data_IF_947659927925
#
_entry.id   IF_947659927925
#
_cell.length_a   1.000
_cell.length_b   1.000
_cell.length_c   1.000
_cell.angle_alpha   90.00
_cell.angle_beta   90.00
_cell.angle_gamma   90.00
#
_symmetry.space_group_name_H-M   'P 1'
#
loop_
_entity.id
_entity.type
_entity.pdbx_description
1 polymer ?
#
# COMPACT_ATOMS: atom_id res chain seq x y z
N UNK A 1 60.73 -42.22 9.21
CA UNK A 1 60.61 -41.67 7.90
C UNK A 1 59.00 -41.74 7.48
N UNK A 2 58.11 -41.11 8.12
CA UNK A 2 56.83 -40.79 7.76
C UNK A 2 56.59 -39.38 7.93
N UNK A 3 55.91 -39.26 6.38
CA UNK A 3 55.15 -37.61 6.24
C UNK A 3 54.06 -37.56 6.65
N UNK A 4 53.61 -36.30 6.92
CA UNK A 4 52.37 -35.67 7.20
C UNK A 4 51.50 -36.03 6.35
N UNK A 5 50.55 -36.69 6.71
CA UNK A 5 49.02 -36.35 5.40
C UNK A 5 48.23 -34.96 5.64
N UNK A 6 48.03 -34.27 4.90
CA UNK A 6 47.55 -33.51 3.87
C UNK A 6 46.20 -33.62 4.91
N UNK A 7 45.35 -32.53 5.70
CA UNK A 7 44.02 -32.66 5.55
C UNK A 7 43.77 -31.55 4.84
N UNK A 8 43.11 -31.30 3.40
CA UNK A 8 42.21 -30.63 3.20
C UNK A 8 41.26 -30.41 3.81
N UNK A 9 40.26 -28.93 4.47
CA UNK A 9 38.62 -29.11 5.57
C UNK A 9 37.75 -29.01 3.59
N UNK A 10 36.89 -29.78 3.37
CA UNK A 10 35.84 -29.79 3.19
C UNK A 10 34.98 -29.06 3.54
N UNK A 11 34.87 -27.55 2.68
CA UNK A 11 33.92 -26.59 2.65
C UNK A 11 33.02 -26.53 1.61
N UNK A 12 31.96 -27.39 1.84
CA UNK A 12 31.19 -27.60 1.31
C UNK A 12 29.77 -26.67 2.17
N UNK A 13 29.73 -25.26 2.21
CA UNK A 13 28.78 -24.49 2.80
C UNK A 13 28.00 -24.75 2.00
N UNK A 14 26.77 -25.23 2.32
CA UNK A 14 25.18 -25.66 2.05
C UNK A 14 24.74 -24.14 2.35
N UNK A 15 24.72 -23.42 1.44
CA UNK A 15 23.73 -22.09 1.25
C UNK A 15 22.44 -22.70 1.49
N UNK A 16 21.28 -22.88 2.50
CA UNK A 16 20.52 -22.73 2.56
C UNK A 16 19.82 -21.82 1.56
N UNK A 17 19.05 -22.44 0.57
CA UNK A 17 17.42 -21.44 0.10
C UNK A 17 17.04 -20.37 1.18
N UNK A 18 17.21 -19.55 1.07
CA UNK A 18 16.53 -18.44 2.12
C UNK A 18 15.14 -18.95 1.85
N UNK A 19 14.23 -19.14 2.23
CA UNK A 19 12.84 -19.87 2.39
C UNK A 19 11.68 -18.46 1.46
N UNK A 20 11.47 -18.58 0.33
CA UNK A 20 10.80 -17.94 -0.77
C UNK A 20 9.67 -17.35 -0.19
N UNK A 21 10.12 -15.56 0.19
CA UNK A 21 9.14 -14.86 1.26
C UNK A 21 7.66 -15.60 0.99
N UNK A 22 6.41 -15.95 1.16
CA UNK A 22 5.26 -16.15 0.94
C UNK A 22 4.26 -14.88 0.37
N UNK A 23 3.77 -14.78 -0.93
CA UNK A 23 3.05 -13.69 -1.41
C UNK A 23 1.85 -13.33 -0.42
N UNK A 24 1.92 -12.33 -0.37
CA UNK A 24 0.32 -11.30 0.45
C UNK A 24 -0.39 -11.02 -0.64
N UNK A 25 -0.22 -11.07 -1.81
CA UNK A 25 -0.96 -10.86 -2.53
C UNK A 25 -0.81 -11.68 -3.87
N UNK A 26 -1.70 -11.98 -4.30
CA UNK A 26 -1.63 -13.20 -5.93
C UNK A 26 -2.14 -12.58 -6.42
N UNK A 27 -2.19 -12.36 -8.15
CA UNK A 27 -3.14 -11.45 -8.87
C UNK A 27 -2.63 -13.15 -10.41
N UNK A 28 -3.57 -13.57 -11.04
CA UNK A 28 -2.83 -14.15 -12.07
C UNK A 28 -4.45 -14.00 -13.17
N UNK A 29 -3.94 -13.02 -14.40
CA UNK A 29 -4.95 -12.64 -15.38
C UNK A 29 -6.46 -11.87 -14.67
N UNK A 30 -6.00 -11.05 -13.52
CA UNK A 30 -7.61 -10.80 -12.70
C UNK A 30 -8.14 -9.45 -13.59
N UNK A 31 -9.29 -9.59 -13.59
CA UNK A 31 -9.98 -8.64 -14.22
C UNK A 31 -11.12 -8.27 -13.28
N UNK A 32 -11.91 -6.93 -13.35
CA UNK A 32 -12.75 -6.60 -12.48
C UNK A 32 -13.54 -5.60 -12.87
N UNK A 33 -14.96 -5.84 -11.97
CA UNK A 33 -16.46 -5.21 -12.71
C UNK A 33 -17.09 -5.09 -11.81
N UNK A 34 -17.92 -3.72 -12.29
CA UNK A 34 -19.03 -3.32 -11.03
C UNK A 34 -20.39 -3.71 -11.55
N UNK A 35 -21.28 -4.54 -11.50
CA UNK A 35 -21.94 -5.35 -12.21
C UNK A 35 -21.44 -5.48 -13.70
N UNK A 36 -22.11 -5.48 -14.84
CA UNK A 36 -21.86 -6.17 -15.67
C UNK A 36 -20.29 -5.08 -16.43
N UNK A 37 -20.41 -3.26 -15.75
CA UNK A 37 -18.89 -2.47 -16.23
C UNK A 37 -17.67 -3.43 -16.16
N UNK A 38 -17.03 -3.84 -16.61
CA UNK A 38 -15.46 -4.07 -16.63
C UNK A 38 -14.71 -2.98 -16.11
N UNK A 39 -13.74 -2.59 -15.31
CA UNK A 39 -13.10 -1.82 -15.34
C UNK A 39 -11.87 -1.48 -15.42
N UNK A 40 -11.06 -2.60 -14.85
CA UNK A 40 -9.55 -2.88 -15.23
C UNK A 40 -9.70 -4.57 -15.15
N UNK A 41 -9.13 -4.67 -16.39
CA UNK A 41 -8.70 -5.96 -16.69
C UNK A 41 -7.15 -6.32 -17.20
N UNK A 42 -6.64 -7.76 -16.97
CA UNK A 42 -5.84 -8.44 -16.81
C UNK A 42 -4.76 -8.24 -16.24
N UNK A 43 -4.66 -7.88 -14.82
CA UNK A 43 -3.81 -7.90 -14.05
C UNK A 43 -2.98 -9.19 -13.47
N UNK A 44 -1.59 -9.16 -13.55
CA UNK A 44 -1.13 -10.39 -13.38
C UNK A 44 -0.14 -9.84 -12.47
N UNK A 45 0.79 -10.25 -11.39
CA UNK A 45 1.33 -9.97 -10.50
C UNK A 45 1.55 -10.93 -8.85
N UNK A 46 2.59 -10.33 -7.64
CA UNK A 46 2.46 -10.79 -6.89
C UNK A 46 3.36 -9.76 -5.61
N UNK A 47 2.96 -9.54 -5.02
CA UNK A 47 2.88 -9.21 -3.67
C UNK A 47 3.69 -9.92 -2.37
N UNK A 48 4.97 -9.56 -2.27
CA UNK A 48 5.64 -10.50 -1.28
C UNK A 48 5.44 -10.24 0.48
N UNK A 49 5.87 -11.07 0.86
CA UNK A 49 5.32 -10.62 2.92
C UNK A 49 6.59 -9.30 2.77
N UNK A 50 6.28 -8.32 3.76
CA UNK A 50 7.57 -7.26 3.82
C UNK A 50 7.81 -6.03 2.48
N UNK A 51 6.77 -6.47 1.33
CA UNK A 51 7.10 -5.40 0.17
C UNK A 51 6.21 -4.39 0.27
N UNK A 52 6.32 -3.55 -0.39
CA UNK A 52 5.27 -2.19 -0.81
C UNK A 52 5.50 -2.43 -2.13
N UNK A 53 4.19 -1.84 -2.98
CA UNK A 53 3.68 -1.95 -4.25
C UNK A 53 3.17 -0.65 -4.60
N UNK A 54 3.28 0.25 -5.37
CA UNK A 54 3.45 1.14 -5.76
C UNK A 54 2.01 0.96 -6.54
N UNK A 55 0.49 1.61 -6.36
CA UNK A 55 -0.52 1.45 -7.48
C UNK A 55 -0.28 2.62 -8.23
N UNK A 56 0.30 2.58 -9.63
CA UNK A 56 0.13 3.87 -10.51
C UNK A 56 -0.38 4.40 -11.67
N UNK A 57 -0.99 5.29 -11.65
CA UNK A 57 -1.94 5.71 -13.14
C UNK A 57 -2.82 6.80 -13.06
N UNK A 58 -3.67 7.44 -14.29
CA UNK A 58 -4.20 8.15 -13.83
C UNK A 58 -5.28 8.18 -13.40
N UNK A 59 -6.22 9.71 -13.13
CA UNK A 59 -7.22 9.17 -12.38
C UNK A 59 -8.47 8.43 -13.33
N UNK A 60 -9.36 7.27 -12.90
CA UNK A 60 -10.02 6.45 -13.62
C UNK A 60 -9.34 4.96 -13.77
N UNK A 61 -7.81 5.08 -13.64
CA UNK A 61 -7.31 3.89 -13.92
C UNK A 61 -7.47 3.04 -13.58
N UNK A 62 -8.68 2.44 -12.44
CA UNK A 62 -8.19 1.23 -11.44
C UNK A 62 -7.82 1.26 -10.05
N UNK A 63 -7.21 2.40 -10.11
CA UNK A 63 -6.51 1.88 -8.65
C UNK A 63 -7.31 1.50 -7.77
N UNK A 64 -8.15 2.59 -7.22
CA UNK A 64 -9.31 2.45 -6.00
C UNK A 64 -10.16 0.75 -6.37
N UNK A 65 -10.69 0.73 -7.93
CA UNK A 65 -10.99 -0.53 -7.93
C UNK A 65 -10.29 -2.04 -7.34
N UNK A 66 -8.77 -1.99 -7.71
CA UNK A 66 -8.20 -3.05 -7.51
C UNK A 66 -7.72 -3.08 -6.18
N UNK A 67 -7.78 -1.88 -5.10
CA UNK A 67 -7.56 -2.08 -3.69
C UNK A 67 -8.99 -2.38 -3.23
N UNK A 68 -10.08 -2.04 -3.84
CA UNK A 68 -11.77 -2.53 -3.61
C UNK A 68 -12.10 -3.86 -3.57
N UNK A 69 -11.34 -4.52 -4.91
CA UNK A 69 -11.45 -6.19 -5.04
C UNK A 69 -10.28 -6.59 -4.36
N UNK A 70 -9.18 -6.40 -3.89
CA UNK A 70 -8.70 -7.49 -2.99
C UNK A 70 -9.35 -7.10 -1.03
N UNK A 71 -10.21 -6.23 -1.26
CA UNK A 71 -10.78 -6.58 0.13
C UNK A 71 -12.47 -7.07 0.10
N UNK A 72 -12.96 -7.79 -1.00
CA UNK A 72 -13.37 -8.46 -1.28
C UNK A 72 -15.11 -7.88 -1.92
N UNK A 73 -14.86 -6.49 -1.96
CA UNK A 73 -15.88 -5.31 -2.84
C UNK A 73 -16.16 -5.07 -3.98
N UNK A 74 -14.93 -5.55 -4.63
CA UNK A 74 -16.05 -5.54 -6.19
C UNK A 74 -15.59 -7.02 -6.95
N UNK A 75 -16.22 -7.62 -7.62
CA UNK A 75 -15.82 -9.29 -8.36
C UNK A 75 -14.91 -8.85 -8.97
N UNK A 76 -14.28 -10.25 -9.05
CA UNK A 76 -13.41 -10.78 -10.07
C UNK A 76 -14.10 -11.67 -10.53
N UNK A 77 -14.19 -10.95 -12.24
CA UNK A 77 -15.02 -11.47 -13.66
C UNK A 77 -13.96 -12.03 -14.50
N UNK A 78 -12.86 -12.45 -14.08
CA UNK A 78 -11.59 -13.44 -14.49
C UNK A 78 -10.65 -13.49 -14.16
N UNK A 79 -10.19 -14.69 -14.54
CA UNK A 79 -8.63 -14.57 -13.40
C UNK A 79 -8.80 -15.53 -12.12
N UNK A 80 -7.07 -14.99 -11.48
CA UNK A 80 -7.93 -15.44 -9.82
C UNK A 80 -6.80 -14.53 -8.98
N UNK A 81 -7.30 -14.25 -7.96
CA UNK A 81 -6.97 -13.11 -6.85
C UNK A 81 -6.86 -13.91 -5.33
N UNK A 82 -5.66 -13.81 -4.83
CA UNK A 82 -5.67 -14.21 -3.26
C UNK A 82 -5.15 -13.46 -2.30
N UNK A 83 -5.27 -12.76 -1.57
CA UNK A 83 -4.94 -12.55 -0.36
C UNK A 83 -4.72 -12.92 0.86
N UNK A 84 -3.32 -13.02 1.27
CA UNK A 84 -3.16 -13.81 2.32
C UNK A 84 -3.39 -15.42 2.20
N UNK A 85 -3.29 -15.68 1.36
CA UNK A 85 -3.53 -17.12 1.17
C UNK A 85 -5.42 -17.36 0.49
N UNK A 86 -5.93 -16.67 1.03
CA UNK A 86 -7.60 -17.09 0.86
C UNK A 86 -8.12 -15.86 -0.74
N UNK A 87 -9.33 -16.33 -0.94
CA UNK A 87 -10.27 -15.17 -1.89
C UNK A 87 -10.06 -13.83 -0.96
N UNK A 88 -10.23 -13.02 -2.12
CA UNK A 88 -10.92 -11.43 -1.64
C UNK A 88 -11.80 -11.14 -0.91
N UNK A 89 -11.79 -10.56 0.27
CA UNK A 89 -13.09 -10.41 1.12
C UNK A 89 -12.75 -12.07 2.61
N UNK A 90 -12.34 -12.71 1.96
CA UNK A 90 -12.16 -13.71 3.13
C UNK A 90 -10.72 -14.46 3.92
N UNK A 91 -9.65 -13.54 4.11
CA UNK A 91 -8.93 -13.18 4.08
C UNK A 91 -9.24 -13.26 6.10
N UNK A 92 -8.32 -13.60 6.76
CA UNK A 92 -8.17 -13.91 8.33
C UNK A 92 -8.72 -12.37 8.72
N UNK A 93 -9.62 -11.89 9.83
CA UNK A 93 -10.47 -11.01 10.47
C UNK A 93 -8.95 -10.21 10.80
N UNK A 94 -8.59 -8.39 10.36
CA UNK A 94 -7.97 -7.73 10.47
C UNK A 94 -6.48 -7.99 9.86
N UNK A 95 -6.58 -8.98 9.32
CA UNK A 95 -5.13 -9.24 8.11
C UNK A 95 -5.11 -8.33 7.61
N UNK A 96 -6.12 -7.64 6.97
CA UNK A 96 -5.69 -6.52 5.53
C UNK A 96 -6.46 -5.52 6.18
N UNK A 97 -5.66 -3.99 6.49
CA UNK A 97 -6.15 -2.77 6.80
C UNK A 97 -6.50 -1.99 5.50
N UNK A 98 -7.05 -1.51 5.59
CA UNK A 98 -7.43 -0.10 4.36
C UNK A 98 -7.81 1.17 5.16
N UNK A 99 -6.96 2.24 4.65
CA UNK A 99 -6.94 3.83 4.24
C UNK A 99 -7.18 4.42 3.21
N UNK A 100 -8.81 4.77 3.02
CA UNK A 100 -9.34 5.37 2.47
C UNK A 100 -8.59 6.70 2.41
N UNK A 101 -9.15 7.20 0.94
CA UNK A 101 -8.60 8.66 0.78
C UNK A 101 -9.60 9.40 1.90
N UNK A 102 -9.46 10.40 2.42
CA UNK A 102 -9.59 11.22 3.27
C UNK A 102 -11.03 12.11 2.81
N UNK A 103 -11.17 12.85 1.81
CA UNK A 103 -12.32 13.30 1.48
C UNK A 103 -13.66 12.64 1.32
N UNK A 104 -13.44 10.92 1.91
CA UNK A 104 -14.46 10.37 1.68
C UNK A 104 -15.15 10.28 3.39
N UNK A 105 -14.09 10.64 4.41
CA UNK A 105 -14.58 10.37 5.89
C UNK A 105 -16.16 12.08 5.90
N UNK A 106 -16.69 11.81 7.08
CA UNK A 106 -17.38 12.80 7.41
C UNK A 106 -16.58 13.35 8.58
N UNK A 107 -16.12 14.48 8.93
CA UNK A 107 -15.47 15.25 9.90
C UNK A 107 -15.88 15.59 10.87
N UNK A 108 -17.59 15.29 10.99
CA UNK A 108 -18.32 16.15 11.89
C UNK A 108 -18.81 15.25 12.97
N UNK A 109 -18.99 14.03 12.61
CA UNK A 109 -18.90 12.37 12.90
C UNK A 109 -17.99 12.52 14.74
N UNK A 110 -19.15 12.46 15.55
CA UNK A 110 -18.82 12.69 17.14
C UNK A 110 -17.75 11.87 17.77
N UNK A 111 -16.49 11.43 17.35
CA UNK A 111 -15.70 9.79 17.91
C UNK A 111 -14.39 10.85 18.49
N UNK A 112 -13.70 9.95 19.49
CA UNK A 112 -12.56 10.80 19.31
C UNK A 112 -11.49 9.50 19.15
N UNK A 113 -10.15 10.59 19.25
CA UNK A 113 -8.93 9.59 18.18
C UNK A 113 -8.86 8.53 18.76
N UNK A 114 -8.92 7.87 19.87
CA UNK A 114 -8.94 6.90 20.41
C UNK A 114 -9.96 5.53 19.84
N UNK A 115 -11.23 6.08 19.71
CA UNK A 115 -12.51 5.59 19.31
C UNK A 115 -12.22 5.11 17.82
N UNK A 116 -11.39 5.91 17.19
CA UNK A 116 -11.30 6.17 15.65
C UNK A 116 -10.42 4.56 15.49
N UNK A 117 -9.52 4.39 15.93
CA UNK A 117 -8.01 3.34 16.10
C UNK A 117 -9.02 2.28 16.80
N UNK A 118 -9.49 2.44 17.44
CA UNK A 118 -10.44 1.19 17.93
C UNK A 118 -11.14 0.47 17.24
N UNK A 119 -11.94 0.87 16.41
CA UNK A 119 -13.04 0.55 15.20
C UNK A 119 -11.99 -0.19 14.80
N UNK A 120 -10.88 -0.43 14.20
CA UNK A 120 -10.04 -1.05 13.38
C UNK A 120 -9.55 -2.56 13.42
N UNK A 121 -10.04 -2.92 15.16
CA UNK A 121 -10.33 -4.21 15.67
C UNK A 121 -11.49 -4.44 15.62
N UNK A 122 -12.47 -3.64 15.49
CA UNK A 122 -14.19 -4.71 15.62
C UNK A 122 -14.26 -6.07 15.16
N UNK A 123 -13.82 -6.18 13.94
CA UNK A 123 -13.63 -7.29 13.32
C UNK A 123 -13.35 -8.63 14.01
N UNK A 124 -11.90 -8.40 14.82
CA UNK A 124 -11.69 -9.25 16.00
C UNK A 124 -12.38 -9.65 16.62
N UNK A 125 -13.58 -8.45 17.53
CA UNK A 125 -13.97 -8.57 19.01
C UNK A 125 -15.38 -9.50 18.56
N UNK A 126 -15.37 -9.62 17.64
CA UNK A 126 -16.97 -10.46 17.56
C UNK A 126 -18.34 -9.25 17.91
N UNK A 127 -19.17 -9.78 17.07
CA UNK A 127 -20.54 -8.78 17.13
C UNK A 127 -21.06 -8.07 18.43
N UNK A 128 -20.76 -8.91 19.51
CA UNK A 128 -21.23 -8.82 20.97
C UNK A 128 -20.09 -8.05 22.01
N UNK A 129 -18.73 -8.20 21.50
CA UNK A 129 -18.15 -7.71 22.73
C UNK A 129 -17.37 -5.81 22.07
N UNK A 130 -17.66 -5.05 23.34
CA UNK A 130 -16.96 -4.07 23.79
C UNK A 130 -15.65 -3.93 23.62
N UNK A 131 -14.85 -3.19 22.91
CA UNK A 131 -13.08 -2.87 23.05
C UNK A 131 -13.08 -2.88 24.77
N UNK A 132 -12.47 -3.53 25.21
CA UNK A 132 -11.84 -4.29 26.43
C UNK A 132 -10.24 -3.28 26.96
N UNK A 133 -10.04 -3.45 28.18
CA UNK A 133 -8.66 -2.69 28.45
C UNK A 133 -7.57 -3.14 27.68
N UNK A 134 -7.24 -4.45 26.51
CA UNK A 134 -6.73 -4.99 25.75
C UNK A 134 -6.71 -4.07 24.34
N UNK A 135 -7.93 -3.59 24.16
CA UNK A 135 -8.44 -3.08 22.98
C UNK A 135 -7.92 -1.14 23.13
N UNK A 136 -7.89 -1.25 24.59
CA UNK A 136 -7.32 0.27 24.21
C UNK A 136 -5.80 0.39 24.33
N UNK A 137 -5.24 -0.49 24.76
CA UNK A 137 -3.82 -0.52 25.17
C UNK A 137 -3.47 -0.96 23.96
N UNK A 138 -3.99 -1.61 22.99
CA UNK A 138 -3.51 -1.65 21.21
C UNK A 138 -3.84 -0.33 20.83
N UNK A 139 -4.63 0.31 20.89
CA UNK A 139 -5.23 1.92 20.30
C UNK A 139 -4.18 2.61 20.75
N UNK A 140 -3.34 3.20 22.18
CA UNK A 140 -2.76 3.54 22.58
C UNK A 140 -1.08 3.55 21.89
N UNK A 141 -0.92 1.99 21.79
CA UNK A 141 0.08 1.76 21.12
C UNK A 141 0.34 2.18 19.81
N UNK A 142 -0.90 2.11 18.78
CA UNK A 142 -0.71 2.36 17.76
C UNK A 142 -0.75 3.69 17.50
N UNK A 143 -1.14 4.27 18.54
CA UNK A 143 -1.24 6.07 18.25
C UNK A 143 0.00 6.47 18.87
N UNK A 144 1.03 5.95 19.83
CA UNK A 144 2.49 6.33 20.02
C UNK A 144 2.98 6.13 18.63
N UNK A 145 3.24 4.78 17.84
CA UNK A 145 3.65 4.73 16.45
C UNK A 145 3.07 5.27 15.68
N UNK A 146 2.24 6.56 15.88
CA UNK A 146 1.85 7.46 14.76
C UNK A 146 2.38 8.87 14.91
N UNK A 147 2.99 8.74 16.54
CA UNK A 147 2.99 10.35 16.67
C UNK A 147 1.73 10.83 17.49
N UNK A 148 0.36 9.85 18.00
CA UNK A 148 -0.22 11.41 18.13
C UNK A 148 -1.03 10.62 19.56
N UNK A 149 -0.32 9.73 20.59
CA UNK A 149 -0.66 9.40 21.65
C UNK A 149 -1.11 10.45 22.53
N UNK A 150 -0.67 11.38 22.89
CA UNK A 150 -1.25 12.84 23.73
C UNK A 150 -2.72 13.52 22.96
N UNK A 151 -3.16 12.75 21.62
CA UNK A 151 -4.45 13.32 21.16
C UNK A 151 -5.24 12.01 21.52
N UNK A 152 -5.00 11.14 21.99
CA UNK A 152 -6.01 10.06 22.53
C UNK A 152 -7.61 10.22 22.73
N UNK A 153 -7.62 11.37 22.99
CA UNK A 153 -9.30 12.14 24.12
C UNK A 153 -9.63 12.72 22.97
N UNK A 154 -8.59 13.27 22.18
CA UNK A 154 -10.09 14.53 21.35
C UNK A 154 -10.75 13.79 20.31
N UNK A 155 -11.10 15.18 19.78
CA UNK A 155 -12.39 14.55 18.85
C UNK A 155 -11.75 14.18 17.53
N UNK A 156 -11.67 13.71 16.26
CA UNK A 156 -11.28 13.26 15.53
C UNK A 156 -10.93 14.44 14.08
N UNK A 157 -12.43 14.80 14.37
CA UNK A 157 -12.71 16.01 13.21
C UNK A 157 -11.95 17.56 13.71
N UNK A 158 -11.58 17.29 14.87
CA UNK A 158 -10.77 18.86 15.24
C UNK A 158 -9.24 18.57 14.92
N UNK A 159 -8.99 17.32 14.79
CA UNK A 159 -7.19 16.96 13.89
C UNK A 159 -7.01 17.80 12.40
N UNK A 160 -5.72 18.36 12.06
CA UNK A 160 -5.31 18.97 11.27
C UNK A 160 -5.76 17.33 9.87
N UNK A 161 -5.68 17.79 8.40
CA UNK A 161 -5.52 16.45 7.76
C UNK A 161 -5.15 15.34 7.67
N UNK A 162 -3.31 15.94 7.90
CA UNK A 162 -2.03 15.09 8.17
C UNK A 162 -2.24 14.03 9.34
N UNK A 163 -2.55 14.70 10.68
CA UNK A 163 -2.96 14.27 11.78
C UNK A 163 -4.42 13.17 11.71
N UNK A 164 -5.63 13.58 11.23
CA UNK A 164 -6.34 12.29 10.49
C UNK A 164 -5.85 11.08 9.50
N UNK A 165 -5.06 11.41 8.49
CA UNK A 165 -3.93 10.46 7.91
C UNK A 165 -3.43 9.64 8.75
N UNK A 166 -2.94 9.62 9.76
CA UNK A 166 -2.14 9.17 10.51
C UNK A 166 -2.94 8.45 11.84
N UNK A 167 -3.92 9.20 12.26
CA UNK A 167 -4.87 8.70 13.03
C UNK A 167 -5.43 6.97 12.26
N UNK A 168 -5.90 6.86 11.28
CA UNK A 168 -6.09 5.89 10.03
C UNK A 168 -5.29 4.66 9.57
N UNK A 169 -4.30 5.43 9.49
CA UNK A 169 -2.97 4.44 9.80
C UNK A 169 -2.92 3.81 11.12
N UNK A 170 -3.11 4.14 12.02
CA UNK A 170 -2.82 4.09 13.39
C UNK A 170 -4.27 3.08 13.89
N UNK A 171 -5.22 3.38 12.82
CA UNK A 171 -6.92 2.28 13.26
C UNK A 171 -6.26 1.23 12.37
N UNK A 172 -5.78 0.80 11.50
CA UNK A 172 -5.48 -0.23 10.84
C UNK A 172 -4.29 -1.19 11.53
N UNK A 173 -2.50 -0.17 11.92
CA UNK A 173 -2.05 -0.88 12.90
C UNK A 173 -2.42 -1.57 14.13
N UNK A 174 -3.72 -1.22 14.84
CA UNK A 174 -4.17 -1.27 15.87
C UNK A 174 -5.07 -2.87 15.91
N UNK A 175 -4.95 -3.09 14.49
CA UNK A 175 -5.82 -4.60 14.19
C UNK A 175 -4.57 -5.76 13.63
N UNK A 176 -2.99 -5.41 14.20
CA UNK A 176 -1.72 -6.37 13.11
C UNK A 176 -2.05 -6.86 12.23
N UNK A 177 -2.27 -5.69 11.24
CA UNK A 177 -2.47 -6.36 9.78
C UNK A 177 -0.80 -7.18 9.40
N UNK A 178 -1.01 -8.11 8.16
CA UNK A 178 -0.09 -8.37 7.45
C UNK A 178 0.25 -7.56 6.36
N UNK A 179 -1.15 -6.62 5.89
CA UNK A 179 -1.00 -6.39 4.75
C UNK A 179 -1.98 -5.05 5.17
N UNK A 180 -1.52 -3.60 4.37
CA UNK A 180 -2.46 -2.73 4.61
C UNK A 180 -2.32 -1.67 3.10
N UNK A 181 -3.96 -1.44 2.89
CA UNK A 181 -3.83 -1.09 1.29
C UNK A 181 -3.75 0.79 1.84
N UNK A 182 -3.58 1.72 1.24
CA UNK A 182 -3.55 3.25 1.48
C UNK A 182 -3.55 3.85 -0.17
N UNK A 183 -4.74 4.55 -0.23
CA UNK A 183 -5.38 5.33 -1.08
C UNK A 183 -5.33 6.69 -1.22
N UNK A 184 -4.52 7.05 -2.28
CA UNK A 184 -3.95 8.20 -2.37
C UNK A 184 -3.78 8.79 -0.64
N UNK A 185 -2.35 8.51 0.25
CA UNK A 185 -2.26 8.69 1.10
C UNK A 185 -1.89 9.68 1.59
N UNK A 186 -1.05 10.52 0.46
CA UNK A 186 -0.29 11.95 0.50
C UNK A 186 -1.17 12.69 0.05
N UNK A 187 -2.37 12.74 -0.74
CA UNK A 187 -2.84 13.90 -1.10
C UNK A 187 -3.04 15.17 -0.29
N UNK A 188 -2.88 16.15 -0.64
CA UNK A 188 -3.17 17.76 0.29
C UNK A 188 -2.45 17.33 1.57
N UNK A 189 -1.42 16.75 1.95
CA UNK A 189 -0.37 16.90 2.86
C UNK A 189 0.13 17.93 2.84
N UNK A 190 1.09 18.65 3.36
CA UNK A 190 1.91 19.33 3.99
C UNK A 190 3.36 18.82 4.46
N UNK A 191 4.54 19.38 3.78
CA UNK A 191 5.82 18.73 3.72
C UNK A 191 5.82 17.92 5.06
N UNK A 192 5.50 18.85 5.91
CA UNK A 192 6.03 17.85 7.22
C UNK A 192 5.05 17.01 7.91
N UNK A 193 3.86 16.95 7.14
CA UNK A 193 2.82 15.92 7.71
C UNK A 193 3.04 14.70 6.31
N UNK A 194 4.03 14.98 5.58
CA UNK A 194 4.34 14.20 4.50
C UNK A 194 5.51 12.89 4.59
N UNK A 195 6.39 13.83 5.54
CA UNK A 195 7.93 13.28 6.16
C UNK A 195 7.27 12.67 7.02
N UNK A 196 6.30 12.64 7.91
CA UNK A 196 6.04 12.07 9.30
C UNK A 196 5.36 10.56 8.62
N UNK A 197 4.64 11.04 7.74
CA UNK A 197 3.60 9.47 7.00
C UNK A 197 5.05 8.46 6.20
N UNK A 198 5.90 9.12 6.05
CA UNK A 198 6.83 8.09 5.20
C UNK A 198 7.63 7.87 6.08
N UNK A 199 8.20 8.35 7.33
CA UNK A 199 8.85 7.76 8.32
C UNK A 199 7.64 6.41 8.94
N UNK A 200 6.48 6.67 8.87
CA UNK A 200 5.58 5.91 9.47
C UNK A 200 5.64 4.72 8.54
N UNK A 201 5.45 4.58 7.26
CA UNK A 201 5.71 4.03 6.13
C UNK A 201 6.93 2.87 5.73
N UNK A 202 7.41 3.54 6.25
CA UNK A 202 9.31 2.74 6.39
C UNK A 202 9.40 1.99 7.73
N UNK A 203 8.69 2.21 9.03
CA UNK A 203 8.85 1.57 10.03
C UNK A 203 7.65 0.52 10.00
N UNK A 204 6.87 0.68 9.34
CA UNK A 204 5.46 -0.72 9.43
C UNK A 204 6.29 -1.97 8.02
N UNK A 205 7.49 -1.11 7.11
CA UNK A 205 7.85 -2.20 6.09
C UNK A 205 8.76 -3.16 7.15
N UNK A 206 9.75 -2.04 8.06
CA UNK A 206 10.40 -2.92 8.96
C UNK A 206 10.11 -4.11 10.12
N UNK A 207 8.79 -3.82 10.36
CA UNK A 207 8.12 -4.46 11.24
C UNK A 207 7.41 -5.72 10.31
N UNK A 208 8.10 -5.92 8.64
CA UNK A 208 7.08 -6.76 7.81
C UNK A 208 6.02 -6.58 7.63
N UNK A 209 4.96 -5.64 7.24
CA UNK A 209 3.80 -5.36 6.79
C UNK A 209 3.89 -4.90 5.72
N UNK A 210 3.47 -5.69 4.75
CA UNK A 210 3.24 -5.71 3.81
C UNK A 210 2.17 -3.99 2.90
N UNK A 211 2.67 -3.16 1.97
CA UNK A 211 1.88 -1.91 2.12
C UNK A 211 1.45 -1.94 0.08
N UNK A 212 0.42 -1.91 0.14
CA UNK A 212 0.27 -1.19 -1.47
C UNK A 212 -0.92 0.33 -1.59
N UNK A 213 0.16 1.13 -1.82
CA UNK A 213 0.12 2.30 -1.74
C UNK A 213 -0.33 3.17 -3.17
N UNK A 214 -1.88 3.60 -3.88
CA UNK A 214 -2.05 4.26 -4.71
C UNK A 214 -1.80 5.24 -4.85
N UNK A 215 -1.13 6.05 -5.71
CA UNK A 215 -0.54 7.23 -6.28
C UNK A 215 -0.58 7.97 -7.35
N UNK A 216 -0.39 8.95 -7.93
CA UNK A 216 0.03 9.92 -9.21
C UNK A 216 1.32 10.36 -9.13
N UNK A 217 2.03 10.86 -8.15
CA UNK A 217 3.00 11.13 -7.40
C UNK A 217 4.64 9.79 -8.14
N UNK A 218 5.19 9.84 -8.81
CA UNK A 218 6.23 8.99 -9.25
C UNK A 218 6.86 9.22 -8.30
N UNK A 219 7.69 10.13 -7.55
CA UNK A 219 8.63 10.56 -6.85
C UNK A 219 8.30 9.72 -5.05
N UNK A 220 6.73 9.34 -4.90
CA UNK A 220 6.45 8.89 -4.11
C UNK A 220 6.36 7.77 -4.14
N UNK A 221 5.88 7.15 -5.65
CA UNK A 221 6.29 5.64 -5.45
C UNK A 221 7.68 5.11 -5.46
N UNK A 222 8.76 5.83 -5.99
CA UNK A 222 10.07 5.85 -5.86
C UNK A 222 10.88 5.43 -4.40
N UNK A 223 10.52 6.43 -3.45
CA UNK A 223 10.94 6.71 -2.34
C UNK A 223 10.02 5.28 -1.70
N UNK A 224 8.67 4.89 -1.73
CA UNK A 224 8.06 4.22 -1.25
C UNK A 224 8.54 2.58 -1.02
N UNK A 225 8.35 2.43 -2.22
CA UNK A 225 8.20 1.05 -2.93
C UNK A 225 9.22 0.80 -3.36
N UNK A 226 9.67 -0.80 -3.28
CA UNK A 226 10.47 -1.79 -4.33
C UNK A 226 9.72 -2.53 -5.52
N UNK A 227 7.84 -2.32 -5.57
CA UNK A 227 7.09 -2.70 -6.76
C UNK A 227 6.51 -1.64 -6.68
N UNK A 228 5.82 -1.81 -8.22
CA UNK A 228 5.17 -1.25 -9.00
C UNK A 228 3.67 -1.61 -9.74
N UNK A 229 2.97 -0.87 -10.52
CA UNK A 229 1.99 -1.65 -11.00
C UNK A 229 1.22 -0.30 -11.92
N UNK A 230 1.55 -0.43 -13.07
CA UNK A 230 0.94 0.92 -13.86
C UNK A 230 -0.09 0.54 -14.50
N UNK A 231 -1.19 1.18 -14.61
CA UNK A 231 -2.83 1.02 -14.97
C UNK A 231 -3.59 1.99 -15.91
N UNK A 232 -3.79 1.65 -16.48
CA UNK A 232 -4.60 2.54 -17.58
C UNK A 232 -6.15 1.50 -18.09
N UNK A 233 -6.83 1.27 -17.00
CA UNK A 233 -8.31 1.02 -17.61
C UNK A 233 -7.36 -0.83 -17.67
N UNK A 234 -6.36 -1.16 -17.79
CA UNK A 234 -5.79 -2.71 -17.98
C UNK A 234 -4.59 -2.24 -17.28
N UNK A 235 -3.56 -3.35 -17.05
CA UNK A 235 -1.89 -3.57 -16.32
C UNK A 235 -0.84 -3.07 -17.32
N UNK A 236 -0.63 -2.12 -17.77
CA UNK A 236 0.49 -1.50 -18.15
C UNK A 236 1.55 -2.11 -18.37
N UNK A 237 2.30 -2.41 -16.86
CA UNK A 237 3.42 -2.79 -16.77
C UNK A 237 3.42 -3.43 -15.09
N UNK A 238 4.10 -4.40 -14.64
CA UNK A 238 4.04 -4.80 -13.23
C UNK A 238 5.43 -5.27 -12.83
N UNK A 239 6.29 -4.96 -11.83
CA UNK A 239 7.77 -5.62 -11.52
C UNK A 239 8.59 -4.56 -11.08
N UNK A 240 9.59 -4.63 -10.20
CA UNK A 240 10.31 -3.89 -10.22
C UNK A 240 10.54 -2.22 -10.32
N UNK A 241 10.25 -1.62 -9.09
CA UNK A 241 9.47 -0.09 -9.56
C UNK A 241 10.18 0.93 -10.89
N UNK A 242 11.70 0.44 -11.09
CA UNK A 242 12.45 1.59 -11.63
C UNK A 242 12.36 0.73 -13.12
N UNK A 243 12.06 -1.21 -13.49
CA UNK A 243 11.96 -1.22 -14.63
C UNK A 243 10.31 -0.61 -15.23
N UNK A 244 9.47 -0.27 -13.76
CA UNK A 244 7.70 -0.56 -14.17
C UNK A 244 7.62 1.18 -14.75
N UNK A 245 8.64 2.15 -13.97
CA UNK A 245 8.23 3.65 -13.66
C UNK A 245 9.58 4.34 -14.76
N UNK A 246 9.60 3.33 -16.43
CA UNK A 246 10.34 4.08 -17.59
C UNK A 246 9.49 5.15 -18.31
N UNK A 247 9.85 5.79 -18.97
CA UNK A 247 9.55 6.90 -19.81
C UNK A 247 7.97 6.42 -20.71
N UNK A 248 8.90 5.34 -21.36
CA UNK A 248 7.67 4.51 -22.57
C UNK A 248 6.46 3.68 -21.74
N UNK A 249 6.65 3.32 -20.73
CA UNK A 249 5.29 2.86 -20.33
C UNK A 249 4.18 3.90 -20.01
N UNK A 250 5.00 5.02 -18.68
CA UNK A 250 4.46 5.87 -18.30
C UNK A 250 3.85 7.02 -19.19
N UNK A 251 4.11 7.45 -21.09
CA UNK A 251 3.80 7.64 -21.82
C UNK A 251 2.38 6.77 -21.71
N UNK A 252 2.50 5.74 -22.26
CA UNK A 252 1.30 4.67 -22.61
C UNK A 252 0.45 4.79 -21.67
N UNK A 253 0.30 4.68 -20.29
CA UNK A 253 -0.04 5.33 -19.07
C UNK A 253 -1.46 6.11 -19.61
N UNK A 254 -0.35 7.70 -19.57
CA UNK A 254 -1.17 9.10 -19.73
C UNK A 254 -1.23 9.22 -21.09
N UNK A 255 -1.21 8.55 -21.91
CA UNK A 255 -1.65 8.88 -23.75
C UNK A 255 -0.63 9.82 -24.11
N UNK A 256 0.60 9.86 -24.24
CA UNK A 256 1.46 10.39 -24.60
C UNK A 256 1.86 11.47 -24.10
N UNK A 257 1.58 12.45 -23.08
CA UNK A 257 2.05 13.24 -22.49
C UNK A 257 2.76 13.10 -20.92
N UNK A 258 2.82 12.00 -20.63
CA UNK A 258 2.92 11.70 -18.82
C UNK A 258 4.20 11.83 -18.66
N UNK A 259 5.59 12.19 -19.38
CA UNK A 259 6.94 11.96 -19.10
C UNK A 259 6.90 13.31 -18.83
N UNK A 260 6.40 14.11 -19.76
CA UNK A 260 6.45 16.00 -19.46
C UNK A 260 5.94 16.37 -18.50
N UNK A 261 4.59 15.55 -18.04
CA UNK A 261 3.76 16.36 -17.21
C UNK A 261 3.95 15.73 -15.57
N UNK A 262 4.59 14.77 -15.24
CA UNK A 262 4.72 14.17 -14.38
C UNK A 262 6.26 14.25 -13.87
N UNK A 263 7.59 14.29 -14.87
CA UNK A 263 8.73 14.82 -14.27
C UNK A 263 9.04 16.20 -14.53
N UNK A 264 8.14 17.04 -14.79
CA UNK A 264 8.76 18.67 -14.52
C UNK A 264 9.49 19.04 -15.10
N UNK A 265 9.76 18.47 -16.02
CA UNK A 265 10.64 18.61 -17.89
C UNK A 265 9.57 19.41 -18.80
N UNK A 266 9.96 20.52 -18.47
CA UNK A 266 10.03 21.84 -19.05
C UNK A 266 10.20 21.33 -20.69
N UNK A 267 9.23 20.78 -21.56
CA UNK A 267 9.88 20.84 -23.25
C UNK A 267 10.01 22.13 -23.31
N UNK A 268 11.66 21.66 -23.38
CA UNK A 268 12.93 22.88 -24.04
C UNK A 268 12.38 22.31 -25.63
N UNK A 269 11.23 23.26 -26.42
CA UNK A 269 11.21 23.48 -27.70
C UNK A 269 11.30 25.07 -27.55
N UNK A 270 11.95 25.84 -27.65
CA UNK A 270 12.34 27.28 -28.35
C UNK A 270 12.60 26.72 -29.93
N UNK A 271 12.42 26.68 -30.64
CA UNK A 271 12.40 26.85 -32.31
C UNK A 271 13.17 28.33 -32.27
N UNK A 272 13.92 28.50 -32.00
CA UNK A 272 14.71 29.65 -32.87
C UNK A 272 14.98 29.52 -34.41
N UNK A 273 13.44 30.57 -34.88
CA UNK A 273 13.39 30.65 -36.46
C UNK A 273 12.78 32.54 -35.99
N UNK A 274 13.75 33.00 -36.35
CA UNK A 274 14.00 34.54 -37.09
C UNK A 274 15.05 34.83 -37.46
N UNK A 275 15.19 34.92 -38.75
CA UNK A 275 16.42 35.43 -39.71
C UNK A 275 15.40 36.64 -40.15
#
# INVERSE_FOLDING_TARGET
>A
MTGPRDRTPDMTTLTTPTAAAEPVVTLEDASFSYGSSTVLTGVTGRVLAGQALALVGPNGSGKTTLMRALLGMVTVSRGRVRVNGAAPGRAPRGSVGYVPQLSDLDPTFPVTVREVVQMGMYSQLGILRRPGAEARRRALEALESVGLADRADRRFGTLSGGQQQRVLVARCVAARPRLILLDEPFNGLDQPNREALLSIITDLKDQGISLIISTHDLVLAQETCEQAALLAGRQIAFGPRDDVLVARYIDEAYGGHGTTRLLGLRSGVDTQERS
#
